data_IF_864190230241
#
_entry.id   IF_864190230241
#
_cell.length_a   1.000
_cell.length_b   1.000
_cell.length_c   1.000
_cell.angle_alpha   90.00
_cell.angle_beta   90.00
_cell.angle_gamma   90.00
#
_symmetry.space_group_name_H-M   'P 1'
#
loop_
_entity.id
_entity.type
_entity.pdbx_description
1 polymer ?
#
# COMPACT_ATOMS: atom_id res chain seq x y z
N UNK A 1 10.31 14.89 12.67
CA UNK A 1 8.99 15.60 12.00
C UNK A 1 9.59 17.02 11.74
N UNK A 2 10.70 17.52 11.59
CA UNK A 2 11.13 19.00 11.63
C UNK A 2 11.65 19.14 10.12
N UNK A 3 12.31 18.12 9.79
CA UNK A 3 12.64 17.77 8.41
C UNK A 3 11.89 18.14 7.44
N UNK A 4 10.60 17.30 7.13
CA UNK A 4 9.20 17.74 6.48
C UNK A 4 8.51 18.90 6.54
N UNK A 5 8.80 19.34 7.50
CA UNK A 5 8.34 21.21 7.59
C UNK A 5 9.52 22.05 6.96
N UNK A 6 10.30 21.63 6.76
CA UNK A 6 11.55 22.46 6.50
C UNK A 6 12.13 22.27 4.55
N UNK A 7 10.95 20.77 3.96
CA UNK A 7 10.76 20.66 2.69
C UNK A 7 9.32 21.76 2.21
N UNK A 8 8.76 22.52 2.60
CA UNK A 8 8.07 23.70 2.39
C UNK A 8 6.77 23.41 2.38
N UNK A 9 6.20 22.32 3.39
CA UNK A 9 4.77 21.48 3.66
C UNK A 9 4.03 22.67 4.05
N UNK A 10 4.33 23.96 4.50
CA UNK A 10 4.04 24.56 5.23
C UNK A 10 2.74 25.54 4.68
N UNK A 11 2.33 25.47 3.30
CA UNK A 11 1.20 25.50 2.41
C UNK A 11 0.47 24.90 1.57
N UNK A 12 0.74 23.59 2.51
CA UNK A 12 -0.68 22.32 2.29
C UNK A 12 -1.38 22.17 3.29
N UNK A 13 -2.56 22.51 2.50
CA UNK A 13 -3.84 22.21 3.41
C UNK A 13 -4.29 20.70 4.41
N UNK A 14 -2.98 20.05 4.44
CA UNK A 14 -2.69 18.69 4.90
C UNK A 14 -2.23 18.62 5.98
N UNK A 15 -2.67 17.99 7.24
CA UNK A 15 -2.56 17.70 8.77
C UNK A 15 -1.30 16.42 8.71
N UNK A 16 -0.27 16.64 9.55
CA UNK A 16 0.75 15.24 9.53
C UNK A 16 0.57 15.08 11.21
N UNK A 17 0.70 13.81 10.50
CA UNK A 17 0.63 12.81 11.95
C UNK A 17 1.85 11.68 12.39
N UNK A 18 2.56 12.11 12.91
CA UNK A 18 3.58 11.36 13.36
C UNK A 18 3.01 9.99 14.34
N UNK A 19 3.04 8.48 13.41
CA UNK A 19 2.53 7.39 14.63
C UNK A 19 3.48 6.21 13.58
N UNK A 20 3.15 5.54 14.37
CA UNK A 20 3.28 3.81 13.56
C UNK A 20 2.33 3.27 12.84
N UNK A 21 2.55 2.70 11.80
CA UNK A 21 1.59 2.21 10.81
C UNK A 21 0.26 1.32 11.79
N UNK A 22 0.75 0.25 12.58
CA UNK A 22 0.30 -0.54 13.56
C UNK A 22 -0.55 0.22 14.67
N UNK A 23 -0.48 1.50 15.33
CA UNK A 23 -1.23 2.04 15.85
C UNK A 23 -1.62 3.60 15.64
N UNK A 24 -2.32 3.31 14.75
CA UNK A 24 -2.95 4.65 14.27
C UNK A 24 -3.84 5.89 15.32
N UNK A 25 -3.28 7.45 15.52
CA UNK A 25 -4.11 7.84 16.89
C UNK A 25 -5.55 8.69 16.11
N UNK A 26 -5.86 7.52 15.42
CA UNK A 26 -7.42 7.56 14.85
C UNK A 26 -8.60 6.87 15.53
N UNK A 27 -9.68 7.53 15.26
CA UNK A 27 -10.84 6.95 15.97
C UNK A 27 -10.98 5.84 15.06
N UNK A 28 -11.98 4.83 15.89
CA UNK A 28 -12.17 3.68 14.38
C UNK A 28 -13.67 4.19 13.97
N UNK A 29 -13.53 3.74 12.53
CA UNK A 29 -14.40 4.43 11.53
C UNK A 29 -14.52 5.88 11.50
N UNK A 30 -13.92 6.42 11.03
CA UNK A 30 -13.28 8.27 11.17
C UNK A 30 -13.01 8.23 9.64
N UNK A 31 -12.56 7.29 8.99
CA UNK A 31 -11.87 7.79 7.37
C UNK A 31 -13.09 7.52 6.42
N UNK A 32 -12.72 7.60 4.81
CA UNK A 32 -13.41 7.54 4.06
C UNK A 32 -12.45 6.51 3.15
N UNK A 33 -11.61 7.35 3.64
CA UNK A 33 -10.08 6.77 2.43
C UNK A 33 -9.27 6.67 3.24
N UNK A 34 -7.96 5.39 3.07
CA UNK A 34 -7.23 5.32 3.25
C UNK A 34 -5.81 4.74 2.28
N UNK A 35 -4.90 5.38 2.03
CA UNK A 35 -3.88 5.33 0.85
C UNK A 35 -2.48 4.90 1.36
N UNK A 36 -1.95 4.13 0.74
CA UNK A 36 -0.91 3.32 1.57
C UNK A 36 -0.16 3.62 -0.36
N UNK A 37 1.42 4.46 -0.29
CA UNK A 37 2.04 3.88 -1.82
C UNK A 37 3.65 3.80 -1.53
N UNK A 38 3.37 2.61 -2.09
CA UNK A 38 5.02 2.10 -1.54
C UNK A 38 5.37 2.34 -0.48
N UNK A 39 4.91 2.26 0.23
CA UNK A 39 4.94 1.59 2.42
C UNK A 39 4.30 0.90 2.96
N UNK A 40 3.80 -0.06 2.60
CA UNK A 40 3.70 -1.20 3.70
C UNK A 40 4.19 -2.55 3.37
N UNK A 41 5.42 -2.35 2.92
CA UNK A 41 6.24 -3.23 2.98
C UNK A 41 7.32 -3.12 4.00
N UNK A 42 7.24 -1.80 4.29
CA UNK A 42 8.02 -1.44 4.94
C UNK A 42 7.77 -0.87 7.11
N UNK A 43 6.68 -1.51 7.17
CA UNK A 43 5.78 -1.80 8.34
C UNK A 43 6.68 -2.60 9.26
N UNK A 44 6.46 -2.72 10.58
CA UNK A 44 7.35 -3.55 11.39
C UNK A 44 5.90 -4.60 11.58
N UNK A 45 4.74 -5.06 11.57
CA UNK A 45 4.27 -5.98 11.35
C UNK A 45 2.50 -5.48 10.27
N UNK A 46 2.91 -5.96 9.28
CA UNK A 46 1.75 -5.96 8.03
C UNK A 46 0.25 -6.30 8.92
N UNK A 47 0.35 -7.54 9.72
CA UNK A 47 -1.08 -7.65 9.60
C UNK A 47 -1.68 -7.08 10.61
N UNK A 48 -0.59 -6.49 11.69
CA UNK A 48 -1.21 -5.12 12.68
C UNK A 48 -1.59 -3.53 11.82
N UNK A 49 -0.88 -3.48 10.76
CA UNK A 49 -0.70 -2.62 10.15
C UNK A 49 -2.70 -2.37 8.87
N UNK A 50 -3.06 -3.54 8.80
CA UNK A 50 -4.02 -4.12 8.00
C UNK A 50 -5.34 -3.87 8.76
N UNK A 51 -5.01 -4.68 10.52
CA UNK A 51 -6.28 -4.18 11.01
C UNK A 51 -6.22 -3.26 11.62
N UNK A 52 -5.04 -2.29 11.84
CA UNK A 52 -5.80 -0.76 12.10
C UNK A 52 -6.00 0.64 10.59
N UNK A 53 -5.63 -0.20 9.67
CA UNK A 53 -6.34 0.71 8.28
C UNK A 53 -8.00 0.15 8.31
N UNK A 54 -8.27 -1.24 8.78
CA UNK A 54 -9.28 -1.93 8.84
C UNK A 54 -10.37 -0.88 10.11
N UNK A 55 -9.98 -0.87 11.00
CA UNK A 55 -10.18 -0.24 12.23
C UNK A 55 -10.86 0.83 11.77
N UNK A 56 -9.86 1.85 11.21
CA UNK A 56 -10.18 3.24 11.35
C UNK A 56 -11.06 3.70 10.12
N UNK A 57 -11.22 3.12 8.82
CA UNK A 57 -12.10 3.08 7.90
C UNK A 57 -13.56 3.47 8.52
N UNK A 58 -14.60 3.36 7.70
CA UNK A 58 -16.02 3.27 7.75
C UNK A 58 -16.34 2.32 7.30
N UNK A 59 -17.42 1.78 7.32
CA UNK A 59 -18.21 0.63 6.30
C UNK A 59 -18.73 1.58 4.90
N UNK A 60 -18.44 0.68 4.05
CA UNK A 60 -18.12 1.77 2.86
C UNK A 60 -16.99 2.03 2.30
N UNK A 61 -16.05 2.44 3.20
CA UNK A 61 -14.78 3.11 3.30
C UNK A 61 -13.63 2.27 2.46
N UNK A 62 -12.79 2.84 1.52
CA UNK A 62 -11.53 2.40 0.96
C UNK A 62 -10.40 2.79 1.14
N UNK A 63 -9.76 1.77 0.80
CA UNK A 63 -8.41 1.40 1.15
C UNK A 63 -7.41 1.16 -0.50
N UNK A 64 -6.60 2.04 -0.67
CA UNK A 64 -5.92 2.43 -2.11
C UNK A 64 -4.82 1.84 -1.73
N UNK A 65 -4.56 0.56 -2.12
CA UNK A 65 -2.85 -0.01 -2.15
C UNK A 65 -1.74 -0.17 -3.83
N UNK A 66 -1.16 0.79 -3.62
CA UNK A 66 -0.23 0.85 -4.89
C UNK A 66 0.89 -0.05 -4.65
N UNK A 67 2.12 -0.83 -4.02
CA UNK A 67 3.18 -1.56 -3.53
C UNK A 67 3.88 -2.00 -4.72
N UNK A 68 5.18 -1.89 -4.32
CA UNK A 68 5.66 -3.28 -4.91
C UNK A 68 5.85 -4.66 -4.47
N UNK A 69 5.81 -5.92 -5.45
CA UNK A 69 6.10 -7.18 -5.19
C UNK A 69 7.52 -7.73 -5.00
N UNK A 70 8.05 -8.15 -4.20
CA UNK A 70 9.31 -8.55 -4.40
C UNK A 70 9.08 -9.82 -3.91
N UNK A 71 9.80 -10.87 -4.88
CA UNK A 71 9.59 -11.84 -4.91
C UNK A 71 10.83 -12.84 -3.07
N UNK A 72 11.45 -11.81 -3.00
CA UNK A 72 12.82 -12.16 -1.51
C UNK A 72 12.58 -10.73 -1.05
N UNK A 73 12.30 -10.53 0.34
CA UNK A 73 12.57 -9.35 1.05
C UNK A 73 14.28 -8.84 1.41
N UNK A 74 14.41 -7.60 1.34
CA UNK A 74 15.47 -6.84 1.05
C UNK A 74 15.76 -6.38 2.71
N UNK A 75 17.05 -5.36 2.85
CA UNK A 75 17.42 -4.86 3.94
C UNK A 75 16.26 -3.54 3.63
N UNK A 76 16.22 -2.99 2.75
CA UNK A 76 15.08 -1.88 2.56
C UNK A 76 13.67 -2.60 2.62
N UNK A 77 13.42 -3.34 2.08
CA UNK A 77 11.85 -4.19 2.26
C UNK A 77 11.52 -5.02 2.72
N UNK A 78 11.80 -5.20 4.25
CA UNK A 78 11.57 -6.49 4.99
C UNK A 78 10.67 -7.18 4.40
N UNK A 79 9.24 -6.63 4.22
CA UNK A 79 8.16 -7.62 3.87
C UNK A 79 7.89 -7.75 2.45
N UNK A 80 7.75 -9.18 2.43
CA UNK A 80 6.89 -9.45 1.10
C UNK A 80 5.66 -9.47 1.39
N UNK A 81 4.83 -8.82 -0.02
CA UNK A 81 3.30 -8.76 0.14
C UNK A 81 3.26 -10.04 -1.25
N UNK A 82 2.45 -10.71 -1.63
CA UNK A 82 2.05 -11.53 -2.41
C UNK A 82 0.94 -10.97 -3.32
N UNK A 83 0.82 -11.54 -4.39
CA UNK A 83 0.38 -10.98 -5.47
C UNK A 83 -1.61 -11.27 -5.02
N UNK A 84 -1.57 -12.08 -4.65
CA UNK A 84 -3.15 -12.36 -4.16
C UNK A 84 -3.18 -11.38 -2.67
N UNK A 85 -3.32 -10.35 -2.44
CA UNK A 85 -3.54 -9.62 -1.80
C UNK A 85 -4.43 -9.99 -0.70
N UNK A 86 -5.98 -10.49 -0.83
CA UNK A 86 -7.28 -10.84 -0.19
C UNK A 86 -6.99 -11.77 0.78
N UNK A 87 -6.01 -12.89 0.24
CA UNK A 87 -4.88 -13.77 1.28
C UNK A 87 -4.60 -12.89 2.71
N UNK A 88 -4.29 -11.50 2.60
CA UNK A 88 -3.64 -11.31 3.99
C UNK A 88 -4.99 -10.48 4.72
N UNK A 89 -5.76 -10.12 3.93
CA UNK A 89 -7.28 -9.14 4.44
C UNK A 89 -7.97 -10.25 5.04
N UNK A 90 -8.78 -9.64 6.01
CA UNK A 90 -10.07 -10.13 6.64
C UNK A 90 -11.12 -10.05 5.81
N UNK A 91 -12.49 -11.18 6.43
CA UNK A 91 -13.90 -11.19 5.22
C UNK A 91 -14.46 -10.15 5.37
N UNK A 92 -14.08 -8.88 6.36
CA UNK A 92 -14.62 -7.35 6.07
C UNK A 92 -13.73 -6.83 4.56
N UNK A 93 -13.34 -7.01 3.92
CA UNK A 93 -12.65 -6.30 2.91
C UNK A 93 -13.25 -7.03 1.77
N UNK A 94 -13.67 -6.39 0.41
CA UNK A 94 -13.89 -6.55 -0.26
C UNK A 94 -12.88 -5.97 -1.96
N UNK A 95 -12.32 -6.64 -2.31
CA UNK A 95 -11.66 -6.32 -3.62
C UNK A 95 -12.19 -5.93 -4.67
N UNK A 96 -12.29 -4.32 -4.97
CA UNK A 96 -12.91 -3.89 -5.89
C UNK A 96 -12.30 -3.61 -7.06
N UNK A 97 -10.44 -3.55 -7.35
CA UNK A 97 -10.01 -3.34 -8.18
C UNK A 97 -9.05 -4.01 -7.80
N UNK A 98 -8.31 -4.76 -8.95
CA UNK A 98 -6.48 -5.14 -8.61
C UNK A 98 -6.39 -5.51 -10.39
N UNK A 99 -4.81 -4.86 -10.03
CA UNK A 99 -3.94 -4.48 -11.38
C UNK A 99 -2.67 -5.01 -10.75
N UNK A 100 -2.27 -5.91 -11.68
CA UNK A 100 -0.53 -6.36 -11.48
C UNK A 100 0.01 -5.50 -13.06
N UNK A 101 1.09 -5.14 -12.70
CA UNK A 101 1.72 -4.34 -13.60
C UNK A 101 3.51 -4.76 -13.64
N UNK A 102 4.13 -4.66 -14.51
CA UNK A 102 5.71 -5.32 -14.64
C UNK A 102 6.39 -3.73 -14.65
N UNK A 103 7.45 -4.26 -13.72
CA UNK A 103 8.14 -3.58 -13.89
C UNK A 103 9.60 -3.35 -14.99
N UNK A 104 9.73 -2.00 -15.31
CA UNK A 104 10.88 -1.75 -16.40
C UNK A 104 12.49 -1.45 -15.27
N UNK A 105 13.14 -2.22 -15.79
CA UNK A 105 14.58 -2.19 -14.86
C UNK A 105 15.18 -0.49 -15.81
N UNK A 106 14.32 0.05 -17.06
CA UNK A 106 15.08 1.70 -17.33
C UNK A 106 14.67 2.34 -16.29
N UNK A 107 12.91 2.56 -15.60
CA UNK A 107 12.43 2.76 -14.64
C UNK A 107 11.71 2.45 -13.64
N UNK A 108 12.40 2.37 -12.82
CA UNK A 108 11.68 0.96 -11.27
C UNK A 108 11.05 1.96 -10.73
N UNK A 109 10.36 1.42 -9.94
CA UNK A 109 9.70 2.01 -9.16
C UNK A 109 7.58 1.69 -9.10
N UNK A 110 7.09 1.79 -8.41
CA UNK A 110 5.51 1.23 -8.51
C UNK A 110 4.81 2.38 -9.14
N UNK A 111 5.15 3.59 -8.95
CA UNK A 111 4.65 4.52 -9.83
C UNK A 111 5.05 4.82 -11.21
N UNK A 112 5.96 4.20 -11.92
CA UNK A 112 6.59 3.89 -13.02
C UNK A 112 5.86 2.78 -13.61
N UNK A 113 5.67 1.58 -12.83
CA UNK A 113 4.92 0.35 -13.53
C UNK A 113 3.62 0.82 -13.65
N UNK A 114 2.81 1.01 -13.01
CA UNK A 114 1.16 1.73 -12.99
C UNK A 114 1.02 2.80 -13.72
N UNK A 115 1.93 3.47 -14.00
CA UNK A 115 2.03 4.68 -15.22
C UNK A 115 1.98 4.27 -16.75
N UNK A 116 2.88 3.22 -16.36
CA UNK A 116 3.33 2.28 -17.77
C UNK A 116 2.07 1.76 -18.65
N UNK A 117 1.48 0.90 -17.34
CA UNK A 117 0.38 -0.26 -17.65
C UNK A 117 0.52 -1.23 -18.07
N UNK A 118 1.70 -1.79 -18.16
CA UNK A 118 2.26 -3.33 -18.85
C UNK A 118 1.68 -3.99 -17.88
N UNK A 119 0.78 -4.67 -18.49
CA UNK A 119 0.27 -5.76 -17.42
C UNK A 119 1.54 -7.16 -17.24
N UNK A 120 1.11 -7.37 -15.96
CA UNK A 120 2.33 -8.46 -15.41
C UNK A 120 1.86 -10.14 -15.84
N UNK A 121 3.33 -10.21 -16.61
CA UNK A 121 2.64 -11.81 -16.92
C UNK A 121 2.79 -12.81 -16.27
N UNK A 122 2.04 -12.91 -15.67
CA UNK A 122 1.67 -14.33 -14.52
C UNK A 122 2.13 -16.02 -15.11
N UNK A 123 2.70 -15.86 -16.51
CA UNK A 123 2.27 -17.24 -16.99
C UNK A 123 4.46 -17.51 -17.20
N UNK A 124 5.42 -16.15 -17.32
CA UNK A 124 6.47 -16.17 -16.88
C UNK A 124 6.83 -16.64 -16.03
N UNK A 125 7.78 -17.55 -16.30
CA UNK A 125 8.14 -18.25 -14.73
C UNK A 125 9.68 -17.63 -14.50
N UNK A 126 10.24 -16.70 -15.21
CA UNK A 126 10.94 -15.55 -14.19
C UNK A 126 10.86 -15.08 -13.35
N UNK A 127 11.63 -15.16 -12.21
CA UNK A 127 11.42 -14.90 -11.12
C UNK A 127 11.89 -13.17 -10.77
N UNK A 128 10.68 -12.09 -10.63
CA UNK A 128 10.84 -10.65 -11.22
C UNK A 128 9.74 -10.06 -10.27
N UNK A 129 10.56 -8.57 -10.08
CA UNK A 129 9.65 -7.69 -9.12
C UNK A 129 8.29 -7.14 -10.15
N UNK A 130 7.57 -7.02 -9.30
CA UNK A 130 5.91 -6.18 -9.90
C UNK A 130 5.46 -5.00 -9.22
N UNK A 131 4.73 -4.42 -9.72
CA UNK A 131 3.98 -3.81 -9.10
C UNK A 131 2.22 -3.77 -8.72
N UNK A 132 1.22 -4.46 -7.40
CA UNK A 132 0.62 -4.33 -7.24
C UNK A 132 -0.50 -2.95 -7.37
N UNK A 133 -1.78 -3.02 -7.63
CA UNK A 133 -2.38 -1.92 -7.56
C UNK A 133 -4.03 -2.54 -7.16
N UNK A 134 -4.45 -2.06 -5.60
CA UNK A 134 -5.55 -2.89 -5.32
C UNK A 134 -6.52 -1.58 -4.74
N UNK A 135 -7.88 -1.46 -5.12
CA UNK A 135 -8.63 -0.88 -4.57
C UNK A 135 -9.85 -1.89 -3.60
N UNK A 136 -9.85 -1.61 -2.30
CA UNK A 136 -10.46 -2.49 -1.02
C UNK A 136 -11.29 -1.86 -0.56
N UNK A 137 -12.44 -2.20 -0.32
CA UNK A 137 -13.52 -1.72 0.21
C UNK A 137 -13.78 -2.72 1.69
N UNK A 138 -14.08 -1.86 2.46
CA UNK A 138 -14.63 -2.08 4.01
C UNK A 138 -16.22 -2.29 3.75
N UNK A 139 -16.53 -3.41 4.06
CA UNK A 139 -17.93 -4.12 4.40
C UNK A 139 -18.25 -3.04 5.62
#
# INVERSE_FOLDING_TARGET
MTDYMSLGIENHSSNYLASQAEHLPLRSSSLDVVTSFNSLDHVDDLMLTLTEIERVLVSGGHFVLLVEIHPKATLSEPITIPWNIKSLLSNNFLVVKEKHFEESPSRPGSSAAARAGIEFDHSDPTERSGTLLAVLQRR
#
